data_IF_901001575235
#
_entry.id   IF_901001575235
#
_cell.length_a   1.000
_cell.length_b   1.000
_cell.length_c   1.000
_cell.angle_alpha   90.00
_cell.angle_beta   90.00
_cell.angle_gamma   90.00
#
_symmetry.space_group_name_H-M   'P 1'
#
loop_
_entity.id
_entity.type
_entity.pdbx_description
1 polymer ?
#
# COMPACT_ATOMS: atom_id res chain seq x y z
N UNK A 1 -52.77 -31.92 -31.96
CA UNK A 1 -52.51 -30.74 -31.18
C UNK A 1 -51.11 -30.67 -30.57
N UNK A 2 -50.34 -30.14 -31.27
CA UNK A 2 -48.92 -30.16 -30.70
C UNK A 2 -49.31 -28.80 -29.36
N UNK A 3 -48.72 -29.14 -27.81
CA UNK A 3 -48.87 -28.21 -27.09
C UNK A 3 -47.22 -27.54 -26.99
N UNK A 4 -47.02 -26.37 -27.40
CA UNK A 4 -45.70 -25.24 -27.13
C UNK A 4 -46.07 -25.58 -25.45
N UNK A 5 -44.28 -25.74 -25.18
CA UNK A 5 -43.92 -25.43 -23.58
C UNK A 5 -43.11 -24.33 -23.95
N UNK A 6 -43.76 -23.28 -23.34
CA UNK A 6 -43.01 -22.23 -23.23
C UNK A 6 -41.81 -22.17 -21.92
N UNK A 7 -40.64 -22.11 -22.19
CA UNK A 7 -39.79 -21.84 -20.89
C UNK A 7 -39.60 -20.68 -20.79
N UNK A 8 -40.25 -20.18 -19.45
CA UNK A 8 -39.53 -18.83 -19.05
C UNK A 8 -38.23 -18.88 -18.67
N UNK A 9 -37.35 -18.34 -19.26
CA UNK A 9 -36.21 -17.74 -18.18
C UNK A 9 -36.34 -17.20 -17.71
N UNK A 10 -36.73 -17.22 -15.98
CA UNK A 10 -36.58 -15.85 -15.47
C UNK A 10 -34.63 -15.67 -15.18
N UNK A 11 -34.36 -14.21 -15.77
CA UNK A 11 -33.13 -13.85 -15.36
C UNK A 11 -32.59 -13.20 -14.33
N UNK A 12 -32.76 -13.61 -12.92
CA UNK A 12 -32.52 -13.50 -11.93
C UNK A 12 -31.68 -12.27 -11.94
N UNK A 13 -31.52 -10.88 -12.23
CA UNK A 13 -30.69 -10.06 -11.87
C UNK A 13 -29.94 -9.77 -10.67
N UNK A 14 -29.39 -10.51 -10.15
CA UNK A 14 -28.70 -9.94 -8.80
C UNK A 14 -27.92 -9.16 -9.28
N UNK A 15 -28.75 -7.70 -8.14
CA UNK A 15 -27.84 -6.42 -8.00
C UNK A 15 -27.18 -6.74 -7.35
N UNK A 16 -25.77 -6.69 -7.74
CA UNK A 16 -24.77 -6.61 -6.75
C UNK A 16 -24.32 -5.47 -6.18
N UNK A 17 -24.51 -4.73 -5.24
CA UNK A 17 -23.98 -3.62 -4.54
C UNK A 17 -22.67 -3.65 -4.29
N UNK A 18 -22.18 -2.50 -4.66
CA UNK A 18 -20.61 -2.06 -4.53
C UNK A 18 -20.32 -2.00 -3.12
N UNK A 19 -19.04 -2.84 -2.64
CA UNK A 19 -18.61 -3.91 -1.41
C UNK A 19 -17.21 -3.27 -1.51
N UNK A 20 -16.99 -2.79 -0.33
CA UNK A 20 -15.41 -2.22 0.05
C UNK A 20 -14.67 -3.55 0.61
N UNK A 21 -13.61 -3.81 0.11
CA UNK A 21 -12.58 -4.46 0.03
C UNK A 21 -11.29 -3.89 0.94
N UNK A 22 -10.36 -4.81 1.32
CA UNK A 22 -9.40 -4.05 2.14
C UNK A 22 -8.28 -5.35 1.54
N UNK A 23 -7.05 -4.66 1.63
CA UNK A 23 -5.67 -5.64 1.92
C UNK A 23 -4.61 -5.06 2.97
N UNK A 24 -4.39 -5.38 3.85
CA UNK A 24 -3.48 -4.69 5.02
C UNK A 24 -2.73 -5.48 5.14
N UNK A 25 -1.33 -5.03 5.26
CA UNK A 25 0.30 -5.60 5.63
C UNK A 25 0.74 -5.08 6.22
N UNK A 26 1.24 -5.53 7.58
CA UNK A 26 1.84 -4.88 8.61
C UNK A 26 3.32 -5.52 8.72
N UNK A 27 4.54 -5.05 8.95
CA UNK A 27 5.52 -5.57 8.71
C UNK A 27 6.52 -5.05 10.32
N UNK A 28 6.75 -6.03 11.78
CA UNK A 28 7.19 -5.08 12.85
C UNK A 28 8.58 -6.01 12.56
N UNK A 29 8.60 -7.41 12.31
CA UNK A 29 9.29 -7.99 12.44
C UNK A 29 10.10 -8.78 10.76
N UNK A 30 11.40 -8.93 10.85
CA UNK A 30 11.81 -9.61 9.60
C UNK A 30 12.05 -11.05 9.71
N UNK A 31 12.78 -11.21 8.02
CA UNK A 31 13.49 -12.66 8.48
C UNK A 31 14.63 -12.69 8.78
N UNK A 32 15.32 -13.25 10.14
CA UNK A 32 16.58 -13.26 11.05
C UNK A 32 17.76 -12.98 9.81
N UNK A 33 17.84 -13.57 8.75
CA UNK A 33 19.18 -13.44 7.91
C UNK A 33 18.63 -12.50 6.61
N UNK A 34 17.89 -11.33 6.94
CA UNK A 34 17.20 -10.64 5.82
C UNK A 34 18.09 -9.03 5.97
N UNK A 35 19.14 -8.75 7.23
CA UNK A 35 19.39 -8.04 7.52
C UNK A 35 18.91 -6.46 8.01
N UNK A 36 17.50 -6.68 7.76
CA UNK A 36 16.65 -5.60 8.25
C UNK A 36 16.00 -5.59 9.95
N UNK A 37 16.39 -4.20 10.54
CA UNK A 37 15.91 -4.23 11.83
C UNK A 37 14.53 -4.05 12.04
N UNK A 38 14.45 -4.70 13.31
CA UNK A 38 12.81 -4.92 13.87
C UNK A 38 12.59 -3.04 13.79
N UNK A 39 10.92 -3.13 13.14
CA UNK A 39 9.98 -1.61 13.05
C UNK A 39 8.88 -2.41 14.08
N UNK A 40 8.13 -1.72 14.21
CA UNK A 40 6.54 -1.95 14.74
C UNK A 40 5.02 -1.90 13.71
N UNK A 41 5.19 -2.11 12.52
CA UNK A 41 4.17 -2.06 11.16
C UNK A 41 3.40 -2.79 11.57
N UNK A 42 3.45 -3.98 12.08
CA UNK A 42 2.38 -4.80 12.52
C UNK A 42 1.60 -4.11 13.60
N UNK A 43 2.23 -3.58 14.69
CA UNK A 43 0.86 -2.20 15.42
C UNK A 43 -0.37 -1.82 14.87
N UNK A 44 0.03 -1.08 13.62
CA UNK A 44 -1.05 -0.83 12.47
C UNK A 44 -1.79 -1.15 12.05
N UNK A 45 -1.90 -2.28 12.15
CA UNK A 45 -3.00 -3.32 11.49
C UNK A 45 -4.16 -2.98 12.39
N UNK A 46 -4.53 -2.82 13.84
CA UNK A 46 -5.09 -2.84 14.03
C UNK A 46 -6.07 -1.65 14.46
N UNK A 47 -5.16 -0.17 13.90
CA UNK A 47 -6.09 0.84 14.13
C UNK A 47 -6.28 1.03 12.34
N UNK A 48 -5.63 0.32 11.53
CA UNK A 48 -6.59 0.17 9.86
C UNK A 48 -7.55 -0.46 10.61
N UNK A 49 -7.43 -1.57 10.63
CA UNK A 49 -9.03 -2.59 10.70
C UNK A 49 -10.14 -2.02 11.60
N UNK A 50 -9.95 -0.84 12.23
CA UNK A 50 -10.51 -0.13 13.30
C UNK A 50 -11.09 1.26 12.41
N UNK A 51 -10.38 2.07 11.67
CA UNK A 51 -10.56 3.01 10.87
C UNK A 51 -11.50 2.19 9.44
N UNK A 52 -10.88 1.28 9.16
CA UNK A 52 -11.74 0.77 7.69
C UNK A 52 -13.33 0.46 7.99
N UNK A 53 -13.41 -0.13 9.36
CA UNK A 53 -14.91 -0.84 10.06
C UNK A 53 -15.68 1.08 10.24
N UNK A 54 -14.94 1.55 10.60
CA UNK A 54 -15.75 2.86 11.00
C UNK A 54 -15.83 3.25 9.73
N UNK A 55 -15.58 3.49 8.43
CA UNK A 55 -16.10 3.36 7.12
C UNK A 55 -16.54 2.63 6.62
N UNK A 56 -17.37 1.77 7.02
CA UNK A 56 -18.00 0.68 6.94
C UNK A 56 -17.65 -0.81 6.18
N UNK A 57 -16.34 -0.89 5.93
CA UNK A 57 -15.48 -2.15 5.66
C UNK A 57 -16.07 -3.26 6.46
N UNK A 58 -16.66 -4.40 6.16
CA UNK A 58 -16.66 -6.17 6.51
C UNK A 58 -15.35 -6.43 7.30
N UNK A 59 -15.29 -6.89 8.44
CA UNK A 59 -14.08 -7.61 8.42
C UNK A 59 -13.85 -8.86 7.87
N UNK A 60 -14.50 -9.43 6.89
CA UNK A 60 -14.92 -10.46 6.02
C UNK A 60 -13.95 -9.77 4.84
N UNK A 61 -13.78 -9.04 4.76
CA UNK A 61 -13.65 -8.23 3.13
C UNK A 61 -12.23 -7.74 3.04
N UNK A 62 -12.14 -7.58 4.92
CA UNK A 62 -10.53 -7.07 5.18
C UNK A 62 -9.29 -8.44 4.91
N UNK A 63 -8.66 -8.78 4.07
CA UNK A 63 -7.47 -9.38 4.26
C UNK A 63 -6.19 -8.66 4.81
N UNK A 64 -5.67 -9.85 5.74
CA UNK A 64 -4.38 -9.48 6.52
C UNK A 64 -3.17 -10.12 6.65
N UNK A 65 -2.65 -9.66 5.97
CA UNK A 65 -0.49 -10.11 6.61
C UNK A 65 -0.08 -9.33 7.50
N UNK A 66 0.38 -10.41 8.21
CA UNK A 66 1.04 -9.64 9.25
C UNK A 66 2.84 -10.03 9.44
N UNK A 67 3.56 -9.71 9.79
CA UNK A 67 5.16 -10.21 9.60
C UNK A 67 5.34 -11.56 8.87
N UNK A 68 5.71 -12.72 9.58
CA UNK A 68 5.96 -13.91 8.30
C UNK A 68 5.39 -14.26 7.38
N UNK A 69 3.69 -13.78 7.47
CA UNK A 69 2.97 -13.82 6.75
C UNK A 69 2.66 -13.40 5.17
N UNK A 70 3.85 -11.97 5.52
CA UNK A 70 3.81 -10.85 4.78
C UNK A 70 5.17 -11.40 3.80
N UNK A 71 5.38 -12.65 3.07
CA UNK A 71 6.31 -12.89 1.98
C UNK A 71 5.76 -11.92 0.98
N UNK A 72 7.03 -11.83 -0.07
CA UNK A 72 6.77 -11.58 -1.32
C UNK A 72 5.92 -12.27 -2.43
N UNK A 73 5.93 -13.52 -2.01
CA UNK A 73 4.99 -14.74 -2.68
C UNK A 73 3.12 -14.45 -1.94
N UNK A 74 3.25 -14.49 -0.60
CA UNK A 74 1.73 -14.20 -0.09
C UNK A 74 1.35 -12.87 -0.37
N UNK A 75 1.94 -11.59 -0.52
CA UNK A 75 1.77 -10.24 -0.97
C UNK A 75 1.28 -10.51 -2.27
N UNK A 76 1.97 -10.93 -3.50
CA UNK A 76 1.70 -11.46 -4.40
C UNK A 76 -0.07 -11.95 -4.75
N UNK A 77 -0.20 -12.97 -3.82
CA UNK A 77 -1.15 -14.16 -3.45
C UNK A 77 -2.71 -13.02 -3.21
N UNK A 78 -1.78 -12.35 -2.44
CA UNK A 78 -3.51 -11.53 -1.77
C UNK A 78 -3.69 -10.64 -2.71
N UNK A 79 -2.69 -9.87 -3.32
CA UNK A 79 -3.49 -8.97 -4.60
C UNK A 79 -3.92 -9.71 -6.02
N UNK A 80 -3.26 -10.84 -6.50
CA UNK A 80 -3.85 -11.88 -6.99
C UNK A 80 -5.89 -11.67 -6.46
N UNK A 81 -5.79 -12.07 -5.58
CA UNK A 81 -7.42 -12.91 -4.80
C UNK A 81 -7.91 -11.56 -4.24
N UNK A 82 -7.50 -10.52 -3.76
CA UNK A 82 -8.16 -9.20 -4.10
C UNK A 82 -9.01 -8.81 -5.60
N UNK A 83 -7.82 -8.77 -6.48
CA UNK A 83 -8.58 -8.57 -7.95
C UNK A 83 -9.13 -9.87 -8.16
N UNK A 84 -9.45 -11.46 -7.89
CA UNK A 84 -10.20 -11.66 -8.80
C UNK A 84 -11.62 -11.66 -7.78
N UNK A 85 -11.41 -11.29 -6.17
CA UNK A 85 -13.03 -10.89 -5.33
C UNK A 85 -13.52 -9.85 -5.88
N UNK A 86 -12.68 -8.75 -6.71
CA UNK A 86 -13.35 -7.23 -6.56
C UNK A 86 -14.41 -7.20 -7.80
N UNK A 87 -15.14 -6.34 -7.69
CA UNK A 87 -16.31 -6.43 -8.12
C UNK A 87 -16.46 -5.02 -8.89
N UNK A 88 -17.33 -4.46 -10.04
CA UNK A 88 -17.75 -2.83 -10.40
C UNK A 88 -18.32 -2.18 -9.56
N UNK A 89 -17.44 -0.85 -9.12
CA UNK A 89 -18.00 -0.11 -8.44
C UNK A 89 -17.66 -0.24 -6.83
N UNK A 90 -16.65 -1.22 -6.77
CA UNK A 90 -16.30 -1.74 -5.57
C UNK A 90 -15.31 -0.76 -4.93
N UNK A 91 -14.99 -0.21 -3.70
CA UNK A 91 -13.85 0.71 -2.66
C UNK A 91 -12.62 -0.31 -2.59
N UNK A 92 -11.86 -0.40 -3.08
CA UNK A 92 -10.26 -0.84 -2.97
C UNK A 92 -9.83 -0.11 -1.77
N UNK A 93 -9.16 -1.18 -0.81
CA UNK A 93 -8.07 -0.37 0.08
C UNK A 93 -7.14 -0.93 0.27
N UNK A 94 -5.92 -0.58 -0.18
CA UNK A 94 -4.55 -1.15 0.05
C UNK A 94 -4.00 -0.83 1.20
N UNK A 95 -3.42 -1.29 1.95
CA UNK A 95 -2.58 -0.67 3.47
C UNK A 95 -0.77 -1.52 3.64
N UNK A 96 0.16 -0.75 3.24
CA UNK A 96 1.68 -1.60 3.68
C UNK A 96 2.17 -0.28 4.81
N UNK A 97 2.77 -0.99 5.35
CA UNK A 97 3.27 -0.60 6.80
C UNK A 97 4.29 -1.42 7.10
N UNK A 98 5.62 -0.91 6.51
CA UNK A 98 6.77 -1.66 7.31
C UNK A 98 7.91 -0.87 6.38
N UNK A 99 9.06 -1.45 6.32
CA UNK A 99 10.23 -0.78 5.44
C UNK A 99 10.33 -0.55 3.93
N UNK A 100 10.60 0.20 3.45
CA UNK A 100 10.91 0.44 2.32
C UNK A 100 12.46 0.74 1.04
N UNK A 101 12.80 0.57 0.27
CA UNK A 101 13.91 0.69 -0.20
C UNK A 101 13.86 1.03 -1.72
N UNK A 102 14.84 2.33 -2.40
CA UNK A 102 15.01 1.68 -3.62
C UNK A 102 15.74 0.59 -4.34
N UNK A 103 15.19 0.35 -5.78
CA UNK A 103 16.02 -1.04 -5.98
C UNK A 103 16.44 -0.37 -7.46
N UNK A 104 17.00 -0.64 -8.23
CA UNK A 104 17.49 -0.42 -9.56
C UNK A 104 16.39 -0.66 -10.60
N UNK A 105 15.92 0.58 -10.95
CA UNK A 105 15.40 0.71 -12.06
C UNK A 105 15.68 -0.19 -13.44
N UNK A 106 14.67 -0.96 -14.07
CA UNK A 106 15.28 -1.85 -15.25
C UNK A 106 14.31 -1.18 -16.54
N UNK A 107 13.41 -0.56 -16.21
CA UNK A 107 12.50 -0.71 -17.59
C UNK A 107 12.75 1.31 -17.76
N UNK A 108 13.80 1.87 -17.14
CA UNK A 108 14.18 3.12 -17.06
C UNK A 108 13.12 3.98 -17.50
N UNK A 109 11.71 4.07 -16.93
CA UNK A 109 11.32 5.35 -16.67
C UNK A 109 10.94 6.35 -15.36
N UNK A 110 12.14 6.18 -14.53
CA UNK A 110 12.42 7.07 -13.56
C UNK A 110 13.40 7.81 -14.06
N UNK A 111 13.91 8.94 -13.66
CA UNK A 111 14.19 9.94 -13.66
C UNK A 111 15.57 9.95 -12.97
N UNK A 112 15.65 9.38 -11.68
CA UNK A 112 16.68 8.94 -10.86
C UNK A 112 17.58 7.57 -11.18
N UNK A 113 16.76 6.88 -11.81
CA UNK A 113 17.18 5.57 -11.98
C UNK A 113 16.93 4.32 -11.27
N UNK A 114 15.89 4.81 -10.36
CA UNK A 114 15.97 3.74 -9.07
C UNK A 114 14.24 3.69 -8.78
N UNK A 115 13.40 2.36 -8.95
CA UNK A 115 12.29 2.13 -8.30
C UNK A 115 12.04 1.74 -6.94
N UNK A 116 10.80 2.35 -6.57
CA UNK A 116 10.61 2.38 -5.34
C UNK A 116 10.19 1.21 -4.92
N UNK A 117 10.41 0.48 -4.00
CA UNK A 117 9.70 -0.69 -3.14
C UNK A 117 9.40 -1.17 -2.06
N UNK A 118 8.42 -1.95 -1.56
CA UNK A 118 7.96 -2.21 -0.50
C UNK A 118 9.03 -3.62 -0.15
N UNK A 119 9.04 -3.64 1.23
CA UNK A 119 10.32 -4.58 1.74
C UNK A 119 9.44 -6.15 2.26
N UNK A 120 9.31 -6.90 1.41
CA UNK A 120 8.55 -7.85 1.97
C UNK A 120 9.24 -9.04 3.13
N UNK A 121 8.24 -9.29 4.13
CA UNK A 121 9.38 -10.46 5.28
C UNK A 121 10.43 -10.63 4.60
N UNK A 122 10.42 -11.58 4.11
CA UNK A 122 11.48 -12.51 3.28
C UNK A 122 12.61 -12.15 2.41
N UNK A 123 12.24 -10.42 2.12
CA UNK A 123 12.99 -9.70 0.94
C UNK A 123 14.58 -9.10 2.07
N UNK A 124 15.83 -9.67 1.68
CA UNK A 124 16.91 -9.39 2.02
C UNK A 124 17.58 -7.79 1.71
N UNK A 125 18.05 -6.99 2.50
CA UNK A 125 18.46 -5.76 2.71
C UNK A 125 19.79 -5.51 1.32
N UNK A 126 20.37 -6.58 1.09
CA UNK A 126 21.51 -6.73 0.11
C UNK A 126 21.57 -7.63 -0.53
N UNK A 127 22.02 -7.65 -2.11
CA UNK A 127 22.10 -8.70 -2.81
C UNK A 127 23.02 -9.65 -2.01
N UNK A 128 23.07 -10.95 -3.00
CA UNK A 128 24.06 -11.83 -2.30
C UNK A 128 23.81 -12.60 -3.78
N UNK A 129 25.08 -13.63 -3.52
CA UNK A 129 25.03 -14.92 -4.49
C UNK A 129 23.93 -15.84 -5.41
N UNK A 130 22.44 -15.63 -4.11
CA UNK A 130 21.37 -16.31 -4.38
C UNK A 130 20.41 -15.18 -4.42
N UNK A 131 20.31 -13.85 -4.25
CA UNK A 131 19.51 -13.08 -4.14
C UNK A 131 20.02 -12.02 -5.05
N UNK A 132 18.80 -11.43 -6.18
CA UNK A 132 19.00 -10.61 -6.29
C UNK A 132 17.51 -9.55 -6.87
N UNK A 133 17.00 -9.31 -5.69
CA UNK A 133 16.22 -8.14 -5.21
C UNK A 133 14.80 -9.28 -6.18
N UNK A 134 14.35 -9.86 -6.66
CA UNK A 134 13.22 -10.56 -7.46
C UNK A 134 12.26 -10.84 -5.72
N UNK A 135 12.04 -10.73 -4.76
CA UNK A 135 11.26 -10.53 -3.45
C UNK A 135 11.06 -8.75 -3.09
N UNK A 136 11.39 -7.76 -3.33
CA UNK A 136 11.09 -6.57 -3.32
C UNK A 136 9.99 -6.38 -4.51
N UNK A 137 8.88 -6.06 -3.68
CA UNK A 137 7.90 -5.51 -4.30
C UNK A 137 7.75 -3.71 -5.05
N UNK A 138 8.48 -4.18 -5.94
CA UNK A 138 8.35 -2.63 -6.77
C UNK A 138 7.41 -2.18 -7.20
N UNK A 139 7.01 -0.82 -6.87
CA UNK A 139 6.08 0.29 -7.29
C UNK A 139 5.26 -0.26 -9.03
N UNK A 140 6.20 -0.29 -9.73
CA UNK A 140 5.77 -1.77 -11.07
C UNK A 140 5.00 -2.56 -10.90
N UNK A 141 5.76 -3.68 -10.31
CA UNK A 141 4.44 -4.75 -10.02
C UNK A 141 3.51 -4.02 -9.38
N UNK A 142 3.40 -3.49 -8.21
CA UNK A 142 1.73 -2.90 -7.50
C UNK A 142 1.41 -2.54 -9.10
N UNK A 143 1.86 -1.40 -9.10
CA UNK A 143 1.07 -0.83 -10.71
C UNK A 143 0.42 -1.71 -11.89
N UNK A 144 1.29 -2.16 -12.03
CA UNK A 144 0.44 -4.02 -12.70
C UNK A 144 -0.78 -4.57 -12.02
N UNK A 145 -0.50 -5.01 -10.65
CA UNK A 145 -1.64 -5.16 -10.03
C UNK A 145 -2.83 -4.10 -9.89
N UNK A 146 -2.76 -3.31 -9.50
CA UNK A 146 -3.48 -1.78 -9.33
C UNK A 146 -4.43 -1.33 -10.63
N UNK A 147 -3.88 -2.04 -12.03
CA UNK A 147 -4.27 -1.56 -13.05
C UNK A 147 -5.39 -2.84 -13.42
N UNK A 148 -4.80 -3.79 -13.23
CA UNK A 148 -6.18 -5.38 -12.90
C UNK A 148 -7.32 -5.06 -12.45
N UNK A 149 -6.92 -4.58 -11.09
CA UNK A 149 -8.03 -3.91 -10.21
C UNK A 149 -8.80 -2.99 -10.76
N UNK A 150 -8.38 -1.66 -11.47
CA UNK A 150 -8.93 -0.52 -11.80
C UNK A 150 -10.19 -1.05 -13.23
N UNK A 151 -9.56 -1.76 -13.91
CA UNK A 151 -10.44 -2.55 -15.06
C UNK A 151 -11.50 -3.49 -14.46
N UNK A 152 -11.23 -4.21 -13.43
CA UNK A 152 -12.05 -4.64 -12.94
C UNK A 152 -13.61 -3.78 -11.79
N UNK A 153 -13.01 -2.90 -10.76
CA UNK A 153 -13.74 -1.84 -10.76
C UNK A 153 -13.86 -0.76 -11.18
N UNK A 154 -13.80 -0.51 -12.38
CA UNK A 154 -14.52 0.58 -13.68
C UNK A 154 -13.94 2.18 -13.03
N UNK A 155 -14.50 2.85 -13.97
CA UNK A 155 -14.56 4.30 -13.75
C UNK A 155 -15.05 5.02 -12.18
N UNK A 156 -16.39 4.34 -11.65
CA UNK A 156 -17.01 4.48 -10.84
C UNK A 156 -16.55 3.92 -9.32
N UNK A 157 -15.48 3.12 -9.73
CA UNK A 157 -14.83 2.30 -8.14
C UNK A 157 -13.97 3.07 -7.43
N UNK A 158 -12.80 2.85 -6.57
CA UNK A 158 -12.14 3.24 -5.78
C UNK A 158 -11.19 2.64 -5.63
N UNK A 159 -9.94 3.02 -6.08
CA UNK A 159 -8.92 2.88 -5.05
C UNK A 159 -7.55 3.36 -4.69
N UNK A 160 -7.75 3.26 -3.62
CA UNK A 160 -6.80 3.54 -2.47
C UNK A 160 -5.58 2.88 -1.97
N UNK A 161 -4.34 3.20 -2.41
CA UNK A 161 -3.08 2.76 -1.73
C UNK A 161 -2.47 3.51 -0.20
N UNK A 162 -2.08 2.99 0.39
CA UNK A 162 -1.34 3.74 1.35
C UNK A 162 0.01 2.97 1.61
N UNK A 163 1.22 4.02 1.70
CA UNK A 163 2.63 2.66 2.22
C UNK A 163 2.92 4.13 2.95
N UNK A 164 2.71 3.26 4.40
CA UNK A 164 3.72 3.61 5.20
C UNK A 164 5.33 3.56 5.05
N UNK A 165 5.78 3.44 4.39
CA UNK A 165 7.04 3.16 4.24
C UNK A 165 7.55 4.34 3.94
N UNK A 166 9.86 4.40 3.64
CA UNK A 166 10.41 5.43 3.27
C UNK A 166 11.65 4.70 2.60
N UNK A 167 11.09 5.54 1.18
CA UNK A 167 11.95 4.38 0.04
C UNK A 167 13.36 4.82 0.24
N UNK A 168 13.52 6.12 0.61
CA UNK A 168 14.63 7.05 0.37
C UNK A 168 14.89 7.81 1.97
N UNK A 169 15.93 7.09 2.51
CA UNK A 169 16.40 7.37 4.03
C UNK A 169 17.75 8.27 3.74
N UNK A 170 17.52 9.70 3.26
CA UNK A 170 18.75 10.29 3.45
C UNK A 170 19.41 11.32 4.74
N UNK A 171 19.20 10.33 5.69
CA UNK A 171 19.50 10.91 6.83
C UNK A 171 20.63 9.85 7.70
N UNK A 172 22.22 10.34 8.24
CA UNK A 172 22.83 9.63 8.68
C UNK A 172 22.31 9.01 9.55
N UNK A 173 21.93 7.74 9.57
CA UNK A 173 21.50 6.82 10.99
C UNK A 173 22.16 6.89 11.65
N UNK A 174 21.91 7.66 12.72
CA UNK A 174 22.83 7.88 14.13
C UNK A 174 22.48 6.21 14.67
N UNK A 175 23.38 5.41 14.87
CA UNK A 175 23.74 4.32 15.83
C UNK A 175 22.23 4.21 16.86
N UNK A 176 21.70 3.80 16.66
CA UNK A 176 20.64 3.75 17.51
C UNK A 176 18.87 4.06 17.70
N UNK A 177 18.63 4.96 15.80
CA UNK A 177 17.78 5.71 15.76
C UNK A 177 16.98 4.31 15.12
N UNK A 178 16.07 3.64 16.05
CA UNK A 178 15.09 2.50 15.77
C UNK A 178 14.12 2.95 15.30
N UNK A 179 13.96 4.11 14.68
CA UNK A 179 12.22 4.98 14.17
C UNK A 179 12.15 5.24 13.12
N UNK A 180 12.86 4.62 12.02
CA UNK A 180 12.66 5.25 10.78
C UNK A 180 12.38 3.63 9.85
N UNK A 181 10.90 3.79 8.96
CA UNK A 181 10.80 2.81 8.10
C UNK A 181 11.33 2.62 7.03
N UNK A 182 12.95 2.16 7.06
CA UNK A 182 13.27 2.59 5.69
C UNK A 182 15.06 1.91 5.90
N UNK A 183 15.02 3.22 4.35
CA UNK A 183 17.05 2.91 3.98
C UNK A 183 17.43 3.79 3.41
N UNK A 184 19.15 4.31 3.41
CA UNK A 184 19.56 5.10 2.61
C UNK A 184 20.32 4.48 1.50
N UNK A 185 20.24 2.87 2.26
CA UNK A 185 20.85 1.75 1.01
C UNK A 185 20.29 1.40 -0.33
N UNK A 186 20.55 1.55 -1.59
CA UNK A 186 20.11 1.27 -2.65
C UNK A 186 20.23 0.30 -3.28
N UNK A 187 19.83 -1.16 -3.09
CA UNK A 187 19.49 -2.65 -3.72
C UNK A 187 19.86 -2.21 -5.19
N UNK A 188 20.89 -2.51 -5.60
CA UNK A 188 21.65 -2.09 -7.19
C UNK A 188 21.66 -3.75 -7.59
N UNK A 189 21.20 -3.77 -8.47
CA UNK A 189 20.93 -4.96 -9.36
C UNK A 189 21.90 -4.98 -10.82
N UNK A 190 22.72 -6.00 -10.66
CA UNK A 190 23.63 -6.15 -11.57
C UNK A 190 23.25 -6.80 -12.62
N UNK A 191 21.71 -7.48 -12.75
CA UNK A 191 21.37 -8.42 -13.30
C UNK A 191 20.02 -8.31 -13.09
N UNK A 192 18.69 -8.66 -13.82
CA UNK A 192 17.38 -8.50 -13.45
C UNK A 192 16.90 -9.98 -14.32
N UNK A 193 16.06 -10.26 -13.09
CA UNK A 193 15.06 -11.57 -13.44
C UNK A 193 13.92 -11.21 -13.99
N UNK A 194 13.30 -9.37 -12.84
CA UNK A 194 12.26 -9.06 -12.82
C UNK A 194 11.44 -8.95 -14.38
N UNK A 195 9.81 -9.06 -14.46
CA UNK A 195 9.41 -8.77 -15.44
C UNK A 195 9.54 -6.85 -15.69
N UNK A 196 9.49 -6.53 -16.86
CA UNK A 196 9.25 -5.58 -17.12
C UNK A 196 7.71 -5.07 -17.59
N UNK A 197 7.29 -4.09 -16.74
CA UNK A 197 6.07 -3.56 -17.43
C UNK A 197 6.08 -2.45 -17.60
N UNK A 198 4.72 -2.02 -18.45
CA UNK A 198 4.57 -0.21 -18.94
C UNK A 198 3.97 0.03 -18.64
N UNK A 199 4.22 1.68 -17.69
CA UNK A 199 3.26 2.17 -17.35
C UNK A 199 1.87 2.81 -17.93
N UNK A 200 1.06 2.24 -16.93
CA UNK A 200 -0.64 2.58 -17.56
C UNK A 200 -1.28 3.94 -16.81
N UNK A 201 -1.98 4.41 -17.25
CA UNK A 201 -3.05 5.49 -16.80
C UNK A 201 -3.41 5.22 -15.09
N UNK A 202 -2.92 5.80 -14.91
CA UNK A 202 -3.61 5.31 -13.00
C UNK A 202 -5.01 6.27 -12.95
N UNK A 203 -5.30 4.86 -12.55
CA UNK A 203 -6.99 5.43 -12.38
C UNK A 203 -7.50 4.90 -10.77
N UNK A 204 -5.96 5.39 -9.59
CA UNK A 204 -5.72 4.83 -8.44
C UNK A 204 -5.30 5.95 -7.46
N UNK A 205 -5.23 6.16 -6.37
CA UNK A 205 -4.79 7.12 -5.53
C UNK A 205 -3.59 6.37 -5.03
N UNK A 206 -2.28 7.04 -4.92
CA UNK A 206 -0.96 6.52 -4.00
C UNK A 206 -1.06 7.23 -3.10
N UNK A 207 -1.14 7.56 -1.52
CA UNK A 207 -0.51 8.28 -0.62
C UNK A 207 0.29 7.68 -0.09
N UNK A 208 1.82 8.53 -0.03
CA UNK A 208 2.82 8.01 0.50
C UNK A 208 2.98 8.62 1.93
N UNK A 209 4.29 7.77 2.89
CA UNK A 209 4.67 8.99 4.14
C UNK A 209 5.31 10.15 3.91
N UNK A 210 6.15 10.23 3.22
CA UNK A 210 7.11 11.12 2.86
C UNK A 210 7.67 11.28 1.49
N UNK A 211 7.97 12.73 1.17
CA UNK A 211 8.12 12.95 -0.18
C UNK A 211 10.08 11.80 -0.09
N UNK A 212 10.32 11.80 -0.90
CA UNK A 212 12.22 11.71 -1.36
C UNK A 212 13.39 12.54 -0.79
N UNK A 213 14.02 11.93 -0.43
CA UNK A 213 14.60 12.46 0.61
C UNK A 213 14.07 12.70 2.10
N UNK A 214 13.11 12.55 2.38
CA UNK A 214 12.65 12.24 3.92
C UNK A 214 12.89 10.82 4.62
N UNK A 215 12.69 11.29 5.70
CA UNK A 215 12.43 9.73 6.57
C UNK A 215 11.23 9.57 7.13
N UNK A 216 10.25 8.61 6.80
CA UNK A 216 8.87 8.35 7.71
C UNK A 216 9.35 7.82 8.85
N UNK A 217 8.99 8.43 9.71
CA UNK A 217 9.39 7.95 11.27
C UNK A 217 8.09 7.13 11.95
N UNK A 218 8.75 6.51 12.95
CA UNK A 218 7.36 5.96 13.88
C UNK A 218 6.80 6.66 14.90
N UNK A 219 5.71 6.90 15.38
CA UNK A 219 5.11 7.45 16.29
C UNK A 219 5.05 6.93 17.96
N UNK A 220 5.16 7.09 19.04
CA UNK A 220 4.42 6.33 20.18
C UNK A 220 3.76 7.13 21.18
N UNK A 221 2.27 6.01 20.93
CA UNK A 221 1.40 6.77 21.86
C UNK A 221 1.29 5.04 22.84
N UNK A 222 0.69 5.88 24.20
CA UNK A 222 0.55 5.05 25.41
C UNK A 222 1.35 3.74 25.29
N UNK A 223 2.75 3.97 25.10
CA UNK A 223 3.81 2.92 24.91
C UNK A 223 3.78 2.06 23.70
N UNK A 224 3.01 2.08 22.71
CA UNK A 224 3.34 1.28 21.68
C UNK A 224 3.77 2.18 20.47
N UNK A 225 4.17 2.18 19.45
CA UNK A 225 5.12 2.35 18.32
C UNK A 225 4.23 2.16 17.15
N UNK A 226 3.68 2.92 16.20
CA UNK A 226 2.88 3.04 14.93
C UNK A 226 3.94 4.09 13.68
N UNK A 227 3.06 3.78 13.38
CA UNK A 227 3.44 4.53 11.79
C UNK A 227 2.68 6.16 11.77
N UNK A 228 4.13 7.18 11.55
CA UNK A 228 3.32 8.44 11.54
C UNK A 228 2.06 8.43 11.02
N UNK A 229 2.20 8.16 9.34
CA UNK A 229 0.87 8.10 8.42
C UNK A 229 -0.39 7.53 8.70
N UNK A 230 -0.04 5.98 9.28
CA UNK A 230 -1.24 5.35 10.09
C UNK A 230 -1.73 6.28 10.80
N UNK A 231 -1.25 6.43 11.79
CA UNK A 231 -1.13 7.00 13.19
C UNK A 231 -2.19 8.60 12.78
N UNK A 232 -1.93 9.25 11.72
CA UNK A 232 -2.30 10.59 11.30
C UNK A 232 -3.77 10.22 10.84
N UNK A 233 -4.11 9.45 9.62
CA UNK A 233 -5.06 8.64 8.92
C UNK A 233 -6.19 7.98 10.13
N UNK A 234 -5.67 7.60 11.08
CA UNK A 234 -6.90 6.93 12.24
C UNK A 234 -7.42 8.00 12.99
N UNK A 235 -6.47 9.33 13.19
CA UNK A 235 -6.77 10.74 13.84
C UNK A 235 -7.65 11.20 12.95
N UNK A 236 -7.90 10.77 11.80
CA UNK A 236 -9.01 11.81 10.54
C UNK A 236 -10.37 10.38 10.58
N UNK A 237 -9.90 9.90 10.93
CA UNK A 237 -10.84 8.68 10.42
C UNK A 237 -12.65 8.84 10.01
N UNK A 238 -12.96 9.90 10.53
CA UNK A 238 -14.25 10.44 10.25
C UNK A 238 -13.99 11.17 8.76
N UNK A 239 -13.08 11.32 8.76
CA UNK A 239 -12.94 12.64 7.33
C UNK A 239 -12.20 11.35 6.12
N UNK A 240 -12.35 10.25 5.96
CA UNK A 240 -11.69 9.83 5.25
C UNK A 240 -12.28 9.69 3.94
N UNK A 241 -13.97 9.06 4.53
CA UNK A 241 -15.03 8.99 3.14
C UNK A 241 -15.97 10.63 3.00
N UNK A 242 -15.75 11.63 3.77
CA UNK A 242 -16.49 13.04 3.68
C UNK A 242 -15.52 13.75 3.00
N UNK A 243 -14.18 14.14 2.93
CA UNK A 243 -13.50 15.25 2.55
C UNK A 243 -12.63 14.10 1.41
N UNK A 244 -12.67 15.39 0.28
CA UNK A 244 -11.68 14.81 -1.45
C UNK A 244 -9.99 14.30 -0.59
N UNK A 245 -9.16 14.44 -1.11
CA UNK A 245 -8.48 13.62 -1.49
C UNK A 245 -7.28 14.60 -1.25
N UNK A 246 -7.87 15.39 -1.98
CA UNK A 246 -6.30 16.64 -1.78
C UNK A 246 -7.03 17.71 -0.77
N UNK A 247 -8.07 17.43 0.28
CA UNK A 247 -8.44 18.46 1.75
C UNK A 247 -7.79 17.50 2.52
N UNK A 248 -7.78 16.12 2.21
CA UNK A 248 -7.24 14.95 3.29
C UNK A 248 -5.91 14.69 3.66
N UNK A 249 -5.31 15.39 2.41
CA UNK A 249 -3.84 15.02 2.44
C UNK A 249 -3.17 16.53 3.30
N UNK A 250 -3.69 17.42 3.37
CA UNK A 250 -3.22 19.02 3.69
C UNK A 250 -3.13 18.33 5.37
N UNK A 251 -4.77 17.57 5.51
CA UNK A 251 -5.10 17.46 7.05
C UNK A 251 -3.96 16.60 7.57
N UNK A 252 -3.57 15.26 6.71
CA UNK A 252 -2.55 14.81 7.55
C UNK A 252 -0.85 14.84 7.55
N UNK A 253 -0.77 16.16 6.83
CA UNK A 253 0.47 16.61 7.37
C UNK A 253 0.41 17.73 8.35
N UNK A 254 -1.20 18.24 8.51
CA UNK A 254 -0.98 19.42 9.72
C UNK A 254 -1.28 17.91 10.87
N UNK A 255 -1.46 16.87 10.76
CA UNK A 255 -1.36 15.95 11.97
C UNK A 255 0.08 15.24 11.94
N UNK A 256 0.64 15.12 11.14
CA UNK A 256 2.15 14.84 11.22
C UNK A 256 3.01 15.70 11.62
N UNK A 257 3.11 16.63 11.80
CA UNK A 257 3.85 18.07 11.99
C UNK A 257 3.69 18.34 13.30
N UNK A 258 2.65 17.80 14.33
CA UNK A 258 2.33 17.43 15.53
C UNK A 258 2.30 16.25 16.27
N UNK A 259 2.71 15.49 15.11
CA UNK A 259 3.48 14.04 15.60
C UNK A 259 4.84 13.61 16.00
N UNK A 260 5.35 13.98 15.16
CA UNK A 260 6.50 14.32 14.71
C UNK A 260 7.54 15.12 14.54
N UNK A 261 9.10 15.46 15.26
CA UNK A 261 9.39 16.69 15.49
C UNK A 261 10.22 17.10 14.16
N UNK A 262 10.79 15.80 13.33
CA UNK A 262 11.41 16.54 11.95
C UNK A 262 10.43 16.49 11.12
N UNK A 263 10.20 17.19 9.98
CA UNK A 263 9.13 17.34 8.58
C UNK A 263 9.05 16.38 8.19
N UNK A 264 7.77 16.10 7.62
CA UNK A 264 7.71 14.72 6.98
C UNK A 264 6.34 15.16 6.19
N UNK A 265 6.73 14.89 5.13
CA UNK A 265 5.90 15.88 3.74
C UNK A 265 5.19 14.45 2.99
N UNK A 266 4.01 14.08 3.21
CA UNK A 266 2.82 13.16 2.54
C UNK A 266 2.87 13.35 1.12
N UNK A 267 2.75 12.37 0.48
CA UNK A 267 2.84 12.46 -1.07
C UNK A 267 1.26 11.98 -1.52
N UNK A 268 0.91 12.59 -2.72
CA UNK A 268 -0.78 12.11 -2.97
C UNK A 268 -0.39 12.07 -4.80
N UNK A 269 -0.59 11.29 -5.20
CA UNK A 269 -0.38 10.50 -6.65
C UNK A 269 -1.88 10.22 -7.21
N UNK A 270 -1.77 9.87 -8.08
CA UNK A 270 -3.06 9.49 -9.13
C UNK A 270 -3.65 11.02 -10.17
N UNK A 271 -4.66 10.21 -10.53
CA UNK A 271 -5.40 11.17 -11.73
C UNK A 271 -5.79 12.37 -10.76
N UNK A 272 -6.29 13.50 -11.41
CA UNK A 272 -7.12 14.86 -10.84
C UNK A 272 -8.20 14.42 -10.51
N UNK A 273 -8.85 13.28 -11.31
CA UNK A 273 -10.33 12.97 -10.74
C UNK A 273 -10.42 11.98 -9.55
N UNK A 274 -9.26 11.52 -9.49
CA UNK A 274 -8.84 10.23 -8.06
C UNK A 274 -8.82 11.29 -6.85
N UNK A 275 -8.05 12.29 -7.37
CA UNK A 275 -8.09 13.55 -5.74
C UNK A 275 -8.78 14.44 -5.80
N UNK A 276 -9.88 14.50 -6.71
CA UNK A 276 -11.22 15.19 -6.33
C UNK A 276 -12.05 14.33 -5.10
N UNK A 277 -11.96 12.61 -5.05
CA UNK A 277 -13.14 12.01 -4.86
C UNK A 277 -12.20 11.85 -3.19
N UNK A 278 -13.38 11.73 -2.64
CA UNK A 278 -12.67 10.60 -1.58
C UNK A 278 -11.48 9.50 -1.61
N UNK A 279 -11.07 9.15 -0.31
CA UNK A 279 -10.45 8.12 -0.38
C UNK A 279 -11.06 6.64 -0.07
N UNK A 280 -12.06 7.02 0.91
CA UNK A 280 -13.21 5.65 0.58
C UNK A 280 -14.30 6.06 0.36
#
# INVERSE_FOLDING_TARGET
MKRWLTILIIISSTLTFAEKRALVIGIGTYAPDSGWDAINGDNDIALVQEMLQANGFSLNHIATLQNEQATYQNIQQALCALCQSAQKDDVIYIHFSGHGQQITDINHDEEDGYDESWVPYDAPIQPSDTYYGERHLTDDELNHSLSSLSQKVGTNGKITVISDACHSGTGTRKIGETNIRGTSAKFLLTETTKAQYTPQQEHWLHLSACMDGECNRQFIHDGKAYGSLTYALYLLRDQLSTSSAKELIKLIETQLNKLVRRPQTPQLEGSEACKKATIL
#
